data_IF_311878633556
#
_entry.id   IF_311878633556
#
_cell.length_a   1.000
_cell.length_b   1.000
_cell.length_c   1.000
_cell.angle_alpha   90.00
_cell.angle_beta   90.00
_cell.angle_gamma   90.00
#
_symmetry.space_group_name_H-M   'P 1'
#
loop_
_entity.id
_entity.type
_entity.pdbx_description
1 polymer ?
#
# COMPACT_ATOMS: atom_id res chain seq x y z
N UNK A 1 18.01 16.19 0.23
CA UNK A 1 17.44 15.61 0.96
C UNK A 1 18.48 16.20 2.40
N UNK A 2 18.01 16.82 3.52
CA UNK A 2 18.20 16.90 4.83
C UNK A 2 18.67 15.95 5.72
N UNK A 3 19.98 16.00 5.93
CA UNK A 3 20.29 14.98 6.87
C UNK A 3 20.64 15.09 8.33
N UNK A 4 21.14 14.63 8.95
CA UNK A 4 21.68 14.99 10.92
C UNK A 4 22.84 15.90 10.63
N UNK A 5 23.27 15.82 9.24
CA UNK A 5 24.73 16.32 9.51
C UNK A 5 24.42 17.58 9.09
N UNK A 6 23.37 18.05 8.20
CA UNK A 6 22.81 19.73 8.36
C UNK A 6 22.35 20.46 9.32
N UNK A 7 22.26 19.59 10.44
CA UNK A 7 21.74 20.27 11.47
C UNK A 7 22.49 20.39 12.76
N UNK A 8 23.33 21.68 13.69
CA UNK A 8 23.73 21.93 14.94
C UNK A 8 22.80 20.82 15.79
N UNK A 9 22.55 19.59 15.93
CA UNK A 9 21.82 19.48 17.25
C UNK A 9 22.68 17.65 17.25
N UNK A 10 22.64 17.90 19.23
CA UNK A 10 22.91 16.33 19.35
C UNK A 10 22.26 15.67 19.60
N UNK A 11 21.72 14.33 19.39
CA UNK A 11 20.60 13.61 19.65
C UNK A 11 21.54 12.95 21.27
N UNK A 12 20.37 13.49 21.89
CA UNK A 12 20.62 13.19 23.32
C UNK A 12 19.50 11.85 24.32
N UNK A 13 19.66 10.67 24.47
CA UNK A 13 18.58 9.96 24.89
C UNK A 13 18.12 9.97 26.35
N UNK A 14 16.66 10.75 26.66
CA UNK A 14 16.46 10.64 27.84
C UNK A 14 15.41 9.64 28.48
N UNK A 15 15.79 8.55 29.14
CA UNK A 15 15.25 7.71 30.16
C UNK A 15 14.06 8.41 31.08
N UNK A 16 12.62 8.52 30.10
CA UNK A 16 11.76 9.13 31.28
C UNK A 16 10.66 10.02 30.65
N UNK A 17 10.50 11.24 31.37
CA UNK A 17 9.78 12.26 30.38
C UNK A 17 9.87 12.58 29.50
N UNK A 18 10.80 12.78 29.23
CA UNK A 18 11.36 13.23 27.54
C UNK A 18 10.78 12.76 26.24
N UNK A 19 10.85 11.49 26.77
CA UNK A 19 10.43 10.09 25.90
C UNK A 19 9.15 9.90 25.98
N UNK A 20 8.71 10.00 27.19
CA UNK A 20 6.98 10.00 26.95
C UNK A 20 5.97 10.99 26.07
N UNK A 21 6.86 12.06 25.37
CA UNK A 21 6.36 12.58 24.63
C UNK A 21 6.27 12.54 23.09
N UNK A 22 7.62 11.69 23.14
CA UNK A 22 7.50 10.72 21.61
C UNK A 22 6.68 9.87 21.68
N UNK A 23 6.77 9.35 22.48
CA UNK A 23 6.02 7.76 22.89
C UNK A 23 4.38 8.07 22.40
N UNK A 24 3.82 9.05 23.32
CA UNK A 24 2.50 9.51 23.09
C UNK A 24 2.04 9.99 21.68
N UNK A 25 3.11 10.78 21.01
CA UNK A 25 2.56 11.25 19.66
C UNK A 25 2.84 10.29 18.58
N UNK A 26 3.67 9.17 19.23
CA UNK A 26 4.43 7.80 18.14
C UNK A 26 2.90 7.19 18.35
N UNK A 27 2.45 6.78 19.33
CA UNK A 27 1.34 5.83 19.34
C UNK A 27 -0.34 7.02 18.82
N UNK A 28 -0.88 8.22 19.31
CA UNK A 28 -1.60 8.99 18.44
C UNK A 28 -1.14 8.63 16.75
N UNK A 29 -0.07 8.80 16.55
CA UNK A 29 0.16 8.54 15.09
C UNK A 29 -0.29 7.30 14.31
N UNK A 30 0.21 6.59 14.90
CA UNK A 30 -0.20 4.77 14.78
C UNK A 30 -1.51 4.53 14.83
N UNK A 31 -1.78 5.20 15.96
CA UNK A 31 -3.22 4.89 15.92
C UNK A 31 -4.42 5.47 14.95
N UNK A 32 -4.03 6.91 14.43
CA UNK A 32 -4.48 7.17 13.33
C UNK A 32 -4.18 6.89 12.09
N UNK A 33 -3.10 6.50 11.67
CA UNK A 33 -2.89 5.30 10.58
C UNK A 33 -3.84 4.05 10.47
N UNK A 34 -3.63 3.53 11.40
CA UNK A 34 -4.87 2.48 11.82
C UNK A 34 -6.38 2.67 11.31
N UNK A 35 -6.82 3.54 11.37
CA UNK A 35 -7.97 4.14 11.87
C UNK A 35 -8.01 4.29 9.77
N UNK A 36 -7.02 5.13 9.22
CA UNK A 36 -6.84 4.99 7.83
C UNK A 36 -7.00 3.56 7.03
N UNK A 37 -6.13 3.08 7.61
CA UNK A 37 -6.58 1.81 7.08
C UNK A 37 -7.01 0.56 7.02
N UNK A 38 -8.28 1.15 8.18
CA UNK A 38 -9.07 0.42 8.57
C UNK A 38 -10.20 0.80 7.43
N UNK A 39 -10.80 1.93 7.25
CA UNK A 39 -11.43 2.78 6.27
C UNK A 39 -11.14 2.69 4.86
N UNK A 40 -9.95 2.02 4.50
CA UNK A 40 -9.27 1.84 3.17
C UNK A 40 -9.59 0.51 2.64
N UNK A 41 -9.75 -0.32 4.16
CA UNK A 41 -9.49 -1.88 3.87
C UNK A 41 -10.75 -2.28 2.89
N UNK A 42 -11.99 -1.86 2.66
CA UNK A 42 -12.69 -1.87 1.72
C UNK A 42 -12.40 -1.99 0.25
N UNK A 43 -11.70 -0.31 0.02
CA UNK A 43 -10.82 -0.04 -0.85
C UNK A 43 -10.33 -1.09 -1.88
N UNK A 44 -9.18 -1.43 -0.91
CA UNK A 44 -8.33 -2.34 -1.12
C UNK A 44 -8.66 -3.79 -1.74
N UNK A 45 -9.60 -4.04 -1.17
CA UNK A 45 -10.80 -5.37 -1.24
C UNK A 45 -11.32 -4.94 -2.97
N UNK A 46 -11.82 -4.47 -2.93
CA UNK A 46 -12.15 -4.00 -4.15
C UNK A 46 -11.30 -3.82 -5.29
N UNK A 47 -10.40 -3.40 -5.30
CA UNK A 47 -8.80 -3.13 -6.24
C UNK A 47 -8.30 -4.69 -6.54
N UNK A 48 -8.30 -5.32 -5.44
CA UNK A 48 -7.91 -6.73 -5.53
C UNK A 48 -8.85 -7.47 -6.46
N UNK A 49 -10.57 -7.05 -6.38
CA UNK A 49 -11.25 -7.76 -7.23
C UNK A 49 -11.19 -7.06 -8.78
N UNK A 50 -10.98 -5.64 -8.61
CA UNK A 50 -10.58 -5.11 -10.09
C UNK A 50 -9.44 -6.08 -10.80
N UNK A 51 -8.72 -6.19 -10.02
CA UNK A 51 -7.01 -7.14 -10.39
C UNK A 51 -7.64 -8.40 -11.20
N UNK A 52 -8.59 -9.50 -10.26
CA UNK A 52 -9.01 -10.25 -10.54
C UNK A 52 -9.64 -10.34 -11.60
N UNK A 53 -10.43 -9.41 -12.31
CA UNK A 53 -11.13 -9.40 -13.36
C UNK A 53 -10.37 -8.73 -14.57
N UNK A 54 -9.05 -8.51 -14.07
CA UNK A 54 -8.23 -8.24 -15.05
C UNK A 54 -8.39 -6.62 -15.68
N UNK A 55 -8.81 -5.71 -14.90
CA UNK A 55 -8.78 -4.46 -14.58
C UNK A 55 -7.24 -3.97 -13.68
N UNK A 56 -6.58 -2.91 -14.19
CA UNK A 56 -5.19 -2.42 -13.14
C UNK A 56 -5.70 -0.71 -13.60
N UNK A 57 -5.07 -0.68 -12.22
CA UNK A 57 -5.08 1.09 -11.83
C UNK A 57 -3.63 1.19 -11.40
N UNK A 58 -3.16 2.35 -12.32
CA UNK A 58 -2.05 2.64 -11.76
C UNK A 58 -2.17 4.31 -12.02
N UNK A 59 -1.37 5.14 -11.22
CA UNK A 59 -1.34 6.33 -10.80
C UNK A 59 0.02 7.12 -11.35
N UNK A 60 -0.04 7.60 -12.22
CA UNK A 60 0.57 8.48 -13.38
C UNK A 60 1.26 9.55 -12.01
N UNK A 61 2.35 10.03 -12.71
CA UNK A 61 3.17 10.85 -12.33
C UNK A 61 2.73 12.20 -12.33
N UNK A 62 2.32 12.39 -12.78
CA UNK A 62 0.55 13.51 -13.06
C UNK A 62 0.11 13.67 -11.94
N UNK A 63 -0.43 12.66 -11.88
CA UNK A 63 -1.09 12.62 -10.13
C UNK A 63 -2.66 11.90 -11.46
N UNK A 64 -2.47 11.46 -11.89
CA UNK A 64 -3.82 10.81 -12.67
C UNK A 64 -4.17 9.45 -12.68
N UNK A 65 -5.10 9.40 -12.48
CA UNK A 65 -5.37 8.13 -12.15
C UNK A 65 -5.93 7.13 -13.30
N UNK A 66 -4.67 6.17 -13.94
CA UNK A 66 -4.85 5.52 -15.60
C UNK A 66 -5.62 3.93 -15.03
N UNK A 67 -6.54 3.47 -15.65
CA UNK A 67 -7.37 2.28 -15.84
C UNK A 67 -6.51 1.87 -17.07
N UNK A 68 -6.45 0.68 -17.03
CA UNK A 68 -6.09 -0.26 -18.02
C UNK A 68 -6.89 -2.04 -18.22
N UNK A 69 -7.29 -2.37 -19.13
CA UNK A 69 -8.11 -3.73 -19.16
C UNK A 69 -7.08 -4.58 -19.42
N UNK A 70 -6.78 -5.91 -19.27
CA UNK A 70 -6.08 -6.71 -20.16
C UNK A 70 -7.00 -8.40 -20.34
N UNK A 71 -7.24 -8.53 -21.78
CA UNK A 71 -7.78 -9.07 -22.66
C UNK A 71 -6.94 -10.72 -22.56
N UNK A 72 -7.03 -11.23 -22.28
CA UNK A 72 -6.82 -12.90 -22.10
C UNK A 72 -7.04 -13.96 -23.12
N UNK A 73 -6.53 -14.37 -24.30
CA UNK A 73 -7.24 -15.35 -25.32
C UNK A 73 -7.69 -16.70 -24.25
N UNK A 74 -8.30 -17.08 -23.79
CA UNK A 74 -9.17 -18.46 -23.52
C UNK A 74 -8.36 -19.81 -24.21
N UNK A 75 -7.73 -19.45 -25.25
CA UNK A 75 -7.48 -21.00 -25.87
C UNK A 75 -6.70 -22.09 -25.51
N UNK A 76 -5.43 -21.04 -24.18
CA UNK A 76 -4.61 -22.30 -23.38
C UNK A 76 -5.71 -22.65 -22.25
N UNK A 77 -6.30 -22.13 -21.98
CA UNK A 77 -7.52 -22.84 -20.81
C UNK A 77 -7.96 -24.28 -21.65
N UNK A 78 -8.87 -23.90 -22.78
CA UNK A 78 -9.36 -25.33 -23.43
C UNK A 78 -8.66 -26.21 -23.89
N UNK A 79 -6.91 -25.64 -24.24
CA UNK A 79 -6.33 -26.86 -24.54
C UNK A 79 -5.69 -27.31 -23.16
N UNK A 80 -5.95 -27.01 -22.14
CA UNK A 80 -5.10 -27.57 -20.79
C UNK A 80 -6.54 -29.05 -20.26
N UNK A 81 -7.64 -28.41 -20.17
CA UNK A 81 -8.79 -29.10 -19.96
C UNK A 81 -9.22 -29.67 -20.90
N UNK A 82 -9.31 -29.59 -22.38
CA UNK A 82 -9.41 -31.01 -22.79
C UNK A 82 -7.87 -31.95 -23.30
N UNK A 83 -6.91 -31.69 -22.66
CA UNK A 83 -5.68 -32.65 -22.29
C UNK A 83 -6.22 -33.13 -21.09
N UNK A 84 -6.88 -32.85 -20.21
CA UNK A 84 -6.93 -33.79 -18.84
C UNK A 84 -8.23 -34.76 -19.23
N UNK A 85 -9.18 -34.50 -20.19
CA UNK A 85 -9.94 -35.22 -20.49
C UNK A 85 -9.33 -36.69 -20.97
N UNK A 86 -8.23 -36.85 -21.61
CA UNK A 86 -7.45 -38.37 -22.44
C UNK A 86 -6.31 -38.56 -20.93
#
# INVERSE_FOLDING_TARGET
MELLKDYYCTILYHPGKANMVADALSQKLMGSLAHISMDKRSLIREMHSLGDMGVHLEVSEANALLVHFRVRPILMDRIKEAQRST
#
